data_IF_335874447975
#
_entry.id   IF_335874447975
#
_cell.length_a   1.000
_cell.length_b   1.000
_cell.length_c   1.000
_cell.angle_alpha   90.00
_cell.angle_beta   90.00
_cell.angle_gamma   90.00
#
_symmetry.space_group_name_H-M   'P 1'
#
loop_
_entity.id
_entity.type
_entity.pdbx_description
1 polymer ?
#
# COMPACT_ATOMS: atom_id res chain seq x y z
N UNK A 1 0.68 8.92 17.53
CA UNK A 1 -0.72 7.78 17.28
C UNK A 1 -0.42 6.29 17.80
N UNK A 2 -0.67 5.17 18.29
CA UNK A 2 -0.68 3.49 17.89
C UNK A 2 0.11 3.32 16.64
N UNK A 3 0.72 2.04 16.43
CA UNK A 3 1.25 1.50 15.66
C UNK A 3 0.34 1.18 14.24
N UNK A 4 -0.93 0.29 15.04
CA UNK A 4 -1.74 -0.02 14.04
C UNK A 4 -2.85 0.86 13.47
N UNK A 5 -2.81 2.67 14.11
CA UNK A 5 -3.63 3.63 13.58
C UNK A 5 -2.74 3.99 12.52
N UNK A 6 -1.21 3.62 12.89
CA UNK A 6 -0.40 4.33 12.39
C UNK A 6 -0.52 3.77 10.94
N UNK A 7 -0.19 2.06 10.89
CA UNK A 7 -0.08 1.45 9.75
C UNK A 7 -1.45 1.48 8.62
N UNK A 8 -2.66 1.84 9.15
CA UNK A 8 -3.49 2.11 8.62
C UNK A 8 -3.74 3.43 7.75
N UNK A 9 -3.57 4.19 8.71
CA UNK A 9 -3.24 5.97 7.88
C UNK A 9 -2.78 5.84 7.17
N UNK A 10 -1.43 5.33 6.65
CA UNK A 10 -0.13 4.70 5.79
C UNK A 10 -0.40 4.13 4.18
N UNK A 11 -1.69 3.05 5.09
CA UNK A 11 -2.22 2.25 4.02
C UNK A 11 -3.04 3.03 3.29
N UNK A 12 -4.06 3.52 3.64
CA UNK A 12 -5.30 4.21 3.11
C UNK A 12 -4.86 5.08 1.92
N UNK A 13 -3.20 5.75 2.27
CA UNK A 13 -2.57 7.17 1.51
C UNK A 13 -2.30 6.12 0.29
N UNK A 14 -2.86 4.78 -0.09
CA UNK A 14 -1.38 3.95 -1.04
C UNK A 14 -2.95 2.98 -1.65
N UNK A 15 -4.83 3.12 -1.68
CA UNK A 15 -5.44 2.94 -1.99
C UNK A 15 -5.41 3.36 -3.34
N UNK A 16 -6.23 2.72 -4.28
CA UNK A 16 -6.38 2.89 -5.68
C UNK A 16 -7.32 1.89 -6.36
N UNK A 17 -8.05 2.29 -7.09
CA UNK A 17 -9.31 1.22 -7.86
C UNK A 17 -8.28 0.07 -8.21
N UNK A 18 -9.20 -0.86 -7.53
CA UNK A 18 -9.23 -2.43 -7.37
C UNK A 18 -8.16 -2.93 -5.90
N UNK A 19 -7.67 -2.00 -5.66
CA UNK A 19 -6.60 -2.04 -4.47
C UNK A 19 -7.53 -1.63 -2.83
N UNK A 20 -7.42 -2.77 -2.05
CA UNK A 20 -8.01 -2.19 -0.70
C UNK A 20 -7.17 -2.22 0.79
N UNK A 21 -7.74 -2.26 1.65
CA UNK A 21 -7.00 -2.28 2.99
C UNK A 21 -7.50 -2.99 3.65
N UNK A 22 -7.04 -3.66 4.58
CA UNK A 22 -7.78 -4.76 5.43
C UNK A 22 -7.02 -4.03 7.17
N UNK A 23 -7.78 -4.18 7.98
CA UNK A 23 -7.89 -3.99 9.56
C UNK A 23 -6.30 -4.23 9.73
N UNK A 24 -5.71 -3.04 10.27
CA UNK A 24 -4.00 -3.19 11.01
C UNK A 24 -4.37 -3.82 11.79
N UNK A 25 -2.79 -4.65 12.39
CA UNK A 25 -2.74 -5.65 13.17
C UNK A 25 -0.95 -5.83 13.51
N UNK A 26 -0.66 -5.52 14.58
CA UNK A 26 0.25 -5.25 15.47
C UNK A 26 1.51 -4.48 14.45
N UNK A 27 1.17 -3.52 14.37
CA UNK A 27 1.44 -2.66 13.36
C UNK A 27 1.89 -2.85 11.95
N UNK A 28 0.89 -3.30 11.31
CA UNK A 28 1.33 -3.81 10.02
C UNK A 28 -0.41 -3.88 9.55
N UNK A 29 -0.47 -3.22 8.23
CA UNK A 29 -1.95 -3.30 7.45
C UNK A 29 -1.42 -3.88 6.14
N UNK A 30 -1.85 -4.58 5.53
CA UNK A 30 -1.79 -5.20 4.29
C UNK A 30 -3.09 -4.36 2.98
N UNK A 31 -2.33 -4.06 1.51
CA UNK A 31 -3.32 -3.97 0.66
C UNK A 31 -3.56 -4.78 0.26
N UNK A 32 -4.78 -5.47 -0.54
CA UNK A 32 -4.88 -6.55 -1.23
C UNK A 32 -5.46 -6.14 -2.66
N UNK A 33 -5.14 -7.06 -3.72
CA UNK A 33 -6.13 -6.81 -5.33
C UNK A 33 -7.78 -6.98 -4.71
N UNK A 34 -8.88 -6.28 -5.49
CA UNK A 34 -9.76 -6.99 -5.14
C UNK A 34 -10.26 -7.80 -6.35
N UNK A 35 -9.77 -8.11 -7.64
CA UNK A 35 -9.88 -9.02 -8.67
C UNK A 35 -8.69 -9.00 -8.93
N UNK A 36 -8.27 -10.08 -10.02
CA UNK A 36 -7.25 -10.47 -10.87
C UNK A 36 -6.45 -9.94 -11.54
N UNK A 37 -5.44 -9.36 -11.99
CA UNK A 37 -4.74 -8.13 -12.94
C UNK A 37 -3.15 -8.35 -12.49
N UNK A 38 -2.53 -7.56 -12.87
CA UNK A 38 -1.13 -6.57 -12.78
C UNK A 38 -0.83 -6.06 -11.87
N UNK A 39 -0.27 -5.58 -11.10
CA UNK A 39 0.28 -4.47 -10.29
C UNK A 39 1.11 -3.83 -10.79
N UNK A 40 0.35 -2.54 -10.77
CA UNK A 40 1.70 -0.93 -10.91
C UNK A 40 1.67 -0.84 -9.73
N UNK A 41 3.22 -0.16 -9.82
CA UNK A 41 4.05 0.67 -8.63
C UNK A 41 4.65 1.46 -9.34
N UNK A 42 4.04 2.90 -8.78
CA UNK A 42 5.27 3.83 -8.97
C UNK A 42 6.63 4.15 -7.57
N UNK A 43 7.60 3.19 -8.09
CA UNK A 43 8.32 3.08 -7.03
C UNK A 43 9.63 4.42 -6.49
N UNK A 44 9.07 5.30 -7.41
CA UNK A 44 9.87 6.79 -6.99
C UNK A 44 8.70 7.35 -5.83
N UNK A 45 7.69 7.07 -5.55
CA UNK A 45 6.53 7.84 -4.73
C UNK A 45 6.54 6.84 -3.11
N UNK A 46 6.92 5.17 -3.32
CA UNK A 46 7.15 4.37 -2.51
C UNK A 46 8.53 4.43 -1.39
N UNK A 47 9.72 4.60 -2.62
CA UNK A 47 10.80 5.12 -1.82
C UNK A 47 10.86 6.46 -1.47
N UNK A 48 10.38 7.90 -1.96
CA UNK A 48 10.23 8.35 -1.32
C UNK A 48 9.41 8.59 0.33
N UNK A 49 8.63 7.98 0.52
CA UNK A 49 7.91 7.60 1.43
C UNK A 49 8.49 6.79 3.07
N UNK A 50 9.25 5.44 1.98
CA UNK A 50 10.07 5.01 3.09
C UNK A 50 11.61 5.97 3.26
N UNK A 51 11.81 6.84 3.24
CA UNK A 51 12.40 8.03 2.61
C UNK A 51 12.23 8.86 4.27
N UNK A 52 11.26 9.23 4.64
CA UNK A 52 10.62 10.18 5.41
C UNK A 52 11.38 9.71 6.56
N UNK A 53 10.79 8.40 7.34
CA UNK A 53 11.57 8.00 8.73
C UNK A 53 11.54 6.79 8.91
N UNK A 54 12.46 6.05 9.53
CA UNK A 54 12.77 4.52 9.66
C UNK A 54 11.37 3.54 10.49
N UNK A 55 10.39 4.43 11.24
CA UNK A 55 9.50 3.83 12.12
C UNK A 55 8.40 3.56 11.02
N UNK A 56 8.42 3.82 9.52
CA UNK A 56 7.11 3.15 7.97
C UNK A 56 8.69 3.20 7.45
N UNK A 57 7.63 1.63 6.45
CA UNK A 57 7.88 0.69 5.56
C UNK A 57 6.88 0.27 4.97
N UNK A 58 6.81 0.37 3.52
CA UNK A 58 5.73 0.09 2.28
C UNK A 58 6.66 -1.09 1.45
N UNK A 59 6.53 -1.84 1.71
CA UNK A 59 6.85 -3.00 0.73
C UNK A 59 5.60 -3.50 -0.58
N UNK A 60 6.11 -3.65 -1.41
CA UNK A 60 5.05 -3.72 -2.76
C UNK A 60 5.48 -5.07 -3.10
N UNK A 61 4.29 -5.73 -3.65
CA UNK A 61 4.63 -6.91 -5.14
C UNK A 61 5.81 -5.74 -6.22
N UNK A 62 6.34 -6.90 -6.72
CA UNK A 62 7.30 -6.52 -7.54
C UNK A 62 6.53 -5.97 -8.93
N UNK A 63 6.94 -4.52 -9.33
CA UNK A 63 6.20 -3.84 -10.63
C UNK A 63 5.90 -5.20 -11.47
N UNK A 64 4.34 -4.83 -11.97
CA UNK A 64 3.96 -6.44 -12.96
C UNK A 64 3.79 -7.40 -12.55
N UNK A 65 3.77 -7.66 -11.23
CA UNK A 65 3.48 -8.81 -10.84
C UNK A 65 2.04 -9.15 -10.89
N UNK A 66 1.59 -10.51 -11.54
CA UNK A 66 0.11 -11.15 -11.45
C UNK A 66 -0.22 -11.17 -10.17
N UNK A 67 -1.58 -10.56 -9.43
CA UNK A 67 -2.05 -11.43 -8.35
C UNK A 67 -3.57 -11.32 -8.74
N UNK A 68 -3.92 -12.47 -7.92
CA UNK A 68 -5.10 -12.80 -7.73
C UNK A 68 -6.12 -11.89 -6.72
N UNK A 69 -7.43 -11.97 -7.22
CA UNK A 69 -8.45 -11.78 -5.59
C UNK A 69 -8.06 -11.93 -4.24
N UNK A 70 -8.25 -10.95 -4.07
CA UNK A 70 -7.77 -11.23 -1.93
C UNK A 70 -6.00 -11.43 -2.21
N UNK A 71 -5.07 -11.31 -2.74
CA UNK A 71 -4.02 -11.35 -2.49
C UNK A 71 -3.35 -10.01 -2.88
N UNK A 72 -1.96 -10.01 -2.04
CA UNK A 72 -1.77 -8.75 -1.26
C UNK A 72 -0.69 -8.27 -2.02
N UNK A 73 -0.96 -7.17 -2.56
CA UNK A 73 0.08 -6.21 -3.42
C UNK A 73 0.86 -5.45 -2.94
N UNK A 74 0.91 -4.88 -1.46
CA UNK A 74 1.38 -4.13 -0.65
C UNK A 74 1.32 -4.37 0.69
N UNK A 75 2.66 -4.16 1.73
CA UNK A 75 2.15 -4.33 2.92
C UNK A 75 2.88 -2.67 3.86
N UNK A 76 1.94 -1.90 4.66
CA UNK A 76 2.48 -1.16 5.86
C UNK A 76 3.16 -1.98 6.78
N UNK A 77 4.55 -1.33 7.37
CA UNK A 77 4.67 -1.82 8.23
C UNK A 77 5.36 -0.19 9.66
N UNK A 78 4.40 -0.54 10.55
CA UNK A 78 5.40 0.54 11.24
C UNK A 78 6.08 0.00 12.77
N UNK A 79 7.38 0.13 12.51
CA UNK A 79 8.06 -0.74 13.67
C UNK A 79 8.14 -0.57 15.27
N UNK A 80 7.91 0.66 15.43
CA UNK A 80 7.54 1.11 16.60
C UNK A 80 6.29 0.89 17.19
N UNK A 81 6.21 1.12 18.49
CA UNK A 81 4.50 0.87 18.93
C UNK A 81 3.65 2.40 18.88
N UNK A 82 4.13 3.13 18.74
CA UNK A 82 3.77 4.36 18.42
C UNK A 82 4.61 5.60 17.36
N UNK A 83 3.93 5.94 16.65
CA UNK A 83 4.40 7.05 15.47
C UNK A 83 3.85 8.58 16.12
N UNK A 84 4.54 9.37 15.76
CA UNK A 84 4.19 11.28 15.57
C UNK A 84 3.17 11.30 14.21
N UNK A 85 2.09 12.43 14.40
CA UNK A 85 1.46 12.49 13.69
C UNK A 85 2.42 13.14 12.07
N UNK A 86 3.23 14.20 12.58
CA UNK A 86 3.73 14.49 11.41
C UNK A 86 4.65 13.51 10.75
N UNK A 87 4.59 12.51 10.90
CA UNK A 87 5.31 11.34 10.42
C UNK A 87 4.51 11.07 8.84
N UNK A 88 2.89 10.74 9.79
CA UNK A 88 1.81 10.39 8.52
C UNK A 88 1.41 11.74 7.81
N UNK A 89 1.89 12.90 7.51
CA UNK A 89 1.47 13.94 7.15
C UNK A 89 2.68 14.25 6.11
N UNK A 90 3.77 14.00 6.38
CA UNK A 90 4.61 14.04 5.48
C UNK A 90 4.21 12.66 4.81
N UNK A 91 4.15 11.70 4.53
CA UNK A 91 3.48 10.07 3.89
C UNK A 91 2.56 10.69 3.16
N UNK A 92 1.75 11.40 3.82
CA UNK A 92 0.52 12.25 2.94
C UNK A 92 0.62 13.13 1.54
N UNK A 93 1.44 13.99 1.63
CA UNK A 93 2.55 14.60 0.97
C UNK A 93 2.86 13.79 -0.25
N UNK A 94 4.02 13.25 0.09
CA UNK A 94 4.54 12.08 -0.76
C UNK A 94 3.18 11.53 -1.90
N UNK A 95 2.30 10.85 -0.97
CA UNK A 95 1.28 10.30 -1.76
C UNK A 95 0.58 10.94 -2.51
N UNK A 96 0.21 12.26 -2.16
CA UNK A 96 -0.27 12.85 -3.23
C UNK A 96 0.24 13.46 -4.11
N UNK A 97 1.26 13.23 -4.15
CA UNK A 97 2.28 13.75 -5.80
C UNK A 97 1.44 12.46 -6.98
N UNK A 98 0.96 11.81 -6.90
CA UNK A 98 0.30 10.93 -7.92
C UNK A 98 0.03 9.37 -7.14
N UNK A 99 -0.42 8.39 -8.00
CA UNK A 99 -1.15 6.82 -8.31
C UNK A 99 0.12 6.18 -7.59
N UNK A 100 0.45 6.17 -6.32
CA UNK A 100 1.49 5.02 -6.07
C UNK A 100 1.14 3.55 -6.36
N UNK A 101 -0.20 2.83 -6.43
CA UNK A 101 -0.39 1.43 -6.71
C UNK A 101 -1.43 1.37 -7.67
N UNK A 102 -1.25 0.72 -8.48
CA UNK A 102 -2.89 0.09 -9.14
C UNK A 102 -2.58 -0.98 -10.16
N UNK A 103 -4.00 -1.40 -10.30
CA UNK A 103 -4.08 -2.51 -10.34
C UNK A 103 -4.88 -3.19 -12.28
N UNK A 104 -3.76 -3.70 -12.82
CA UNK A 104 -4.45 -3.80 -14.30
C UNK A 104 -5.01 -4.99 -14.72
N UNK A 105 -6.64 -4.90 -14.59
CA UNK A 105 -7.29 -6.11 -14.72
C UNK A 105 -6.71 -7.22 -15.72
N UNK A 106 -6.56 -8.84 -15.59
CA UNK A 106 -6.94 -9.71 -16.72
C UNK A 106 -8.16 -9.29 -17.55
N UNK A 107 -7.97 -9.28 -18.99
CA UNK A 107 -9.53 -9.92 -19.26
C UNK A 107 -10.30 -11.21 -18.75
N UNK A 108 -11.43 -11.32 -18.77
CA UNK A 108 -12.21 -12.62 -18.58
C UNK A 108 -11.85 -12.97 -19.78
N UNK A 109 -11.48 -14.17 -19.65
CA UNK A 109 -11.72 -15.19 -20.07
C UNK A 109 -12.63 -16.01 -20.46
N UNK A 110 -13.56 -15.62 -21.76
CA UNK A 110 -15.11 -16.04 -21.89
C UNK A 110 -14.96 -17.62 -22.46
N UNK A 111 -15.29 -18.13 -21.39
CA UNK A 111 -15.31 -19.89 -21.44
C UNK A 111 -15.82 -20.25 -22.73
N UNK A 112 -15.11 -21.44 -23.79
CA UNK A 112 -16.08 -21.85 -25.03
C UNK A 112 -17.02 -22.39 -24.79
#
# INVERSE_FOLDING_TARGET
MTEDAAAAAVAALLQADGIVTRKAYTGRCNLHATRRGLVTVDAGIIDRINAIDEAVTVATLAPLSPVRAGGVVATVKIIPLAVGQGVIDRCAGEAARGVALGLRPFAQSVPP
#
